data_IF_029055884202
#
_entry.id   IF_029055884202
#
_cell.length_a   1.000
_cell.length_b   1.000
_cell.length_c   1.000
_cell.angle_alpha   90.00
_cell.angle_beta   90.00
_cell.angle_gamma   90.00
#
_symmetry.space_group_name_H-M   'P 1'
#
loop_
_entity.id
_entity.type
_entity.pdbx_description
1 polymer ?
#
# COMPACT_ATOMS: atom_id res chain seq x y z
N UNK A 1 37.94 0.30 54.90
CA UNK A 1 36.72 0.48 54.63
C UNK A 1 37.13 1.81 53.62
N UNK A 2 36.57 0.95 52.51
CA UNK A 2 35.49 1.82 51.40
C UNK A 2 35.05 3.17 52.09
N UNK A 3 34.03 3.75 51.43
CA UNK A 3 34.26 3.98 49.69
C UNK A 3 34.81 5.59 49.16
N UNK A 4 34.16 6.43 48.41
CA UNK A 4 33.81 5.95 47.20
C UNK A 4 34.29 7.33 46.17
N UNK A 5 33.70 7.71 44.63
CA UNK A 5 33.48 8.11 43.82
C UNK A 5 32.73 9.12 43.81
N UNK A 6 32.89 9.88 43.01
CA UNK A 6 31.53 11.02 42.55
C UNK A 6 31.66 12.06 42.20
N UNK A 7 31.37 12.16 40.51
CA UNK A 7 30.81 13.49 39.73
C UNK A 7 31.48 14.71 39.63
N UNK A 8 31.66 15.16 38.64
CA UNK A 8 31.85 17.25 38.36
C UNK A 8 30.58 17.16 37.56
N UNK A 9 30.04 18.27 38.48
CA UNK A 9 28.96 19.01 38.00
C UNK A 9 28.88 19.81 36.45
N UNK A 10 27.97 19.56 35.32
CA UNK A 10 28.17 20.52 34.35
C UNK A 10 26.38 19.94 33.99
N UNK A 11 25.69 21.24 33.88
CA UNK A 11 24.17 21.35 33.53
C UNK A 11 24.17 21.62 32.11
N UNK A 12 23.18 21.13 31.53
CA UNK A 12 22.77 21.39 30.40
C UNK A 12 21.21 21.65 30.52
N UNK A 13 20.75 22.84 30.07
CA UNK A 13 19.98 23.64 29.91
C UNK A 13 19.07 23.04 28.75
N UNK A 14 17.84 22.63 29.04
CA UNK A 14 16.79 21.81 27.20
C UNK A 14 16.68 23.13 26.43
N UNK A 15 17.56 23.31 26.19
CA UNK A 15 16.56 24.47 24.76
C UNK A 15 15.76 23.96 23.63
N UNK A 16 14.85 23.93 23.25
CA UNK A 16 13.93 23.35 21.87
C UNK A 16 13.74 24.23 21.15
N UNK A 17 15.03 24.83 20.26
CA UNK A 17 14.91 25.15 18.91
C UNK A 17 14.43 24.85 18.02
N UNK A 18 13.54 25.15 17.39
CA UNK A 18 13.11 25.20 16.52
C UNK A 18 13.86 25.59 14.85
N UNK A 19 14.64 24.61 14.39
CA UNK A 19 16.08 25.21 13.42
C UNK A 19 14.67 25.65 12.00
N UNK A 20 15.06 26.80 11.82
CA UNK A 20 14.89 27.57 10.61
C UNK A 20 15.74 27.58 9.13
N UNK A 21 15.27 27.76 8.05
CA UNK A 21 15.60 26.97 6.80
C UNK A 21 17.23 28.14 6.78
N UNK A 22 17.37 29.00 7.75
CA UNK A 22 18.69 29.65 7.86
C UNK A 22 19.79 29.20 8.36
N UNK A 23 19.75 28.05 9.19
CA UNK A 23 20.46 27.53 10.33
C UNK A 23 21.31 26.12 9.88
N UNK A 24 21.42 26.14 7.93
CA UNK A 24 22.20 24.90 7.44
C UNK A 24 23.63 25.29 6.95
N UNK A 25 24.66 24.83 7.02
CA UNK A 25 25.84 25.09 6.77
C UNK A 25 26.22 25.27 5.60
N UNK A 26 26.47 26.48 5.21
CA UNK A 26 27.32 27.10 4.01
C UNK A 26 28.48 26.07 3.57
N UNK A 27 28.08 25.58 2.10
CA UNK A 27 28.78 24.74 1.51
C UNK A 27 30.20 25.56 1.06
N UNK A 28 31.42 24.59 1.63
CA UNK A 28 32.71 25.32 1.05
C UNK A 28 32.98 25.71 -0.22
N UNK A 29 33.19 26.78 -0.40
CA UNK A 29 33.44 27.52 -2.17
C UNK A 29 34.45 27.00 -3.09
N UNK A 30 34.93 25.68 -2.54
CA UNK A 30 36.28 25.36 -3.37
C UNK A 30 36.26 23.55 -3.27
N UNK A 31 35.20 23.59 -4.77
CA UNK A 31 35.06 22.34 -4.98
C UNK A 31 34.83 22.26 -6.96
N UNK A 32 35.76 22.31 -7.54
CA UNK A 32 35.70 22.21 -8.76
C UNK A 32 35.10 21.30 -9.81
N UNK A 33 33.77 21.44 -10.65
CA UNK A 33 33.03 21.00 -11.19
C UNK A 33 32.95 19.42 -11.08
N UNK A 34 32.55 19.41 -9.54
CA UNK A 34 31.83 17.73 -9.90
C UNK A 34 30.32 18.22 -9.97
N UNK A 35 29.41 18.16 -10.86
CA UNK A 35 27.95 18.16 -10.98
C UNK A 35 27.70 17.26 -9.74
N UNK A 36 27.07 17.68 -8.54
CA UNK A 36 26.23 16.91 -7.47
C UNK A 36 25.09 16.42 -8.14
N UNK A 37 24.45 15.22 -8.18
CA UNK A 37 23.44 14.91 -8.52
C UNK A 37 22.35 15.58 -7.63
N UNK A 38 21.22 15.99 -8.19
CA UNK A 38 20.11 16.69 -7.76
C UNK A 38 19.66 15.79 -6.76
N UNK A 39 19.36 15.74 -5.57
CA UNK A 39 18.90 15.12 -4.38
C UNK A 39 18.59 16.33 -3.34
N UNK A 40 17.61 15.74 -2.50
CA UNK A 40 17.52 16.75 -1.10
C UNK A 40 18.48 17.28 -0.22
N UNK A 41 17.79 18.29 0.68
CA UNK A 41 18.96 19.05 1.36
C UNK A 41 18.92 18.37 2.91
N UNK A 42 17.85 17.38 3.06
CA UNK A 42 17.82 16.40 3.87
C UNK A 42 19.16 14.63 3.50
N UNK A 43 19.17 14.64 2.31
CA UNK A 43 19.50 13.25 1.87
C UNK A 43 21.28 13.53 1.77
N UNK A 44 21.54 14.86 1.69
CA UNK A 44 23.02 14.86 2.19
C UNK A 44 23.30 15.29 3.36
N UNK A 45 22.59 15.62 4.47
CA UNK A 45 22.79 15.10 5.79
C UNK A 45 22.65 14.11 6.38
N UNK A 46 22.23 13.11 5.96
CA UNK A 46 22.14 11.58 6.14
C UNK A 46 22.98 11.27 5.78
N UNK A 47 23.77 11.19 4.33
CA UNK A 47 24.81 10.56 4.10
C UNK A 47 26.09 11.27 4.28
N UNK A 48 26.22 12.78 4.87
CA UNK A 48 26.99 13.30 5.77
C UNK A 48 27.37 12.29 7.18
N UNK A 49 26.44 11.88 7.82
CA UNK A 49 25.99 11.73 8.88
C UNK A 49 26.21 10.20 8.70
N UNK A 50 26.06 9.21 7.90
CA UNK A 50 26.76 7.95 7.79
C UNK A 50 28.03 8.39 7.31
N UNK A 51 28.60 8.98 6.95
CA UNK A 51 30.02 9.16 6.17
C UNK A 51 30.15 8.37 4.90
N UNK A 52 29.09 8.17 4.25
CA UNK A 52 29.20 7.96 2.66
C UNK A 52 28.71 8.67 1.75
N UNK A 53 29.73 8.58 0.21
CA UNK A 53 29.22 9.37 -0.68
C UNK A 53 27.79 9.02 -1.27
N UNK A 54 27.25 9.98 -1.99
CA UNK A 54 25.95 9.83 -2.56
C UNK A 54 26.26 9.42 -3.71
N UNK A 55 26.27 8.06 -4.46
CA UNK A 55 26.61 7.39 -5.31
C UNK A 55 25.23 7.10 -6.82
N UNK A 56 24.38 6.81 -6.53
CA UNK A 56 23.11 6.99 -6.75
C UNK A 56 21.90 7.90 -6.78
N UNK A 57 21.72 8.48 -7.81
CA UNK A 57 20.45 9.37 -8.22
C UNK A 57 19.45 8.33 -8.31
N UNK A 58 18.21 8.19 -7.35
CA UNK A 58 16.79 7.35 -7.75
C UNK A 58 16.16 8.15 -9.05
N UNK A 59 16.53 7.61 -9.96
CA UNK A 59 16.03 7.84 -11.02
C UNK A 59 16.07 6.65 -12.27
N UNK A 60 15.01 5.16 -11.82
CA UNK A 60 15.13 4.11 -12.44
C UNK A 60 14.22 3.54 -12.69
N UNK A 61 13.31 4.35 -14.04
CA UNK A 61 12.20 3.84 -14.81
C UNK A 61 11.74 2.41 -15.22
N UNK A 62 12.29 1.82 -14.63
CA UNK A 62 12.70 0.08 -15.12
C UNK A 62 13.04 -0.55 -13.97
N UNK A 63 13.24 -0.17 -12.87
CA UNK A 63 13.53 -1.37 -11.56
C UNK A 63 12.08 -1.56 -10.45
N UNK A 64 10.53 -0.89 -10.75
CA UNK A 64 10.06 -1.13 -10.14
C UNK A 64 9.69 -2.46 -9.97
N UNK A 65 9.74 -3.36 -10.62
CA UNK A 65 10.35 -4.77 -10.13
C UNK A 65 10.70 -5.79 -8.45
N UNK A 66 11.63 -4.03 -8.01
CA UNK A 66 12.24 -4.64 -6.82
C UNK A 66 11.20 -3.78 -5.93
N UNK A 67 10.19 -3.24 -5.96
CA UNK A 67 8.73 -2.57 -5.44
C UNK A 67 8.49 -3.90 -4.39
N UNK A 68 8.06 -5.62 -4.82
CA UNK A 68 7.54 -6.63 -4.73
C UNK A 68 8.43 -7.09 -3.66
N UNK A 69 10.33 -6.64 -3.34
CA UNK A 69 11.03 -7.08 -2.71
C UNK A 69 10.83 -5.80 -1.12
N UNK A 70 9.97 -5.02 -1.15
CA UNK A 70 10.04 -4.29 0.39
C UNK A 70 9.67 -5.06 1.46
N UNK A 71 8.82 -6.29 1.17
CA UNK A 71 8.99 -7.24 2.71
C UNK A 71 10.05 -7.96 2.85
N UNK A 72 10.66 -8.14 1.79
CA UNK A 72 12.05 -9.12 1.69
C UNK A 72 12.90 -8.26 2.00
N UNK A 73 13.00 -7.59 2.23
CA UNK A 73 14.17 -5.90 2.40
C UNK A 73 14.10 -5.98 3.88
N UNK A 74 12.82 -5.40 4.63
CA UNK A 74 13.04 -5.55 6.24
C UNK A 74 13.09 -7.03 6.56
N UNK A 75 11.85 -7.78 6.19
CA UNK A 75 12.85 -9.54 6.46
C UNK A 75 14.36 -9.43 6.48
N UNK A 76 15.22 -9.04 5.65
CA UNK A 76 16.24 -9.52 5.42
C UNK A 76 17.52 -8.55 6.14
N UNK A 77 16.84 -6.98 6.33
CA UNK A 77 17.92 -6.21 7.57
C UNK A 77 17.37 -6.21 8.75
N UNK A 78 16.34 -6.73 9.36
CA UNK A 78 15.96 -7.13 10.52
C UNK A 78 16.15 -8.24 11.25
N UNK A 79 15.73 -9.43 10.36
CA UNK A 79 16.20 -10.66 10.95
C UNK A 79 17.38 -11.68 11.39
N UNK A 80 17.22 -12.12 12.38
CA UNK A 80 18.60 -12.35 12.76
C UNK A 80 19.38 -13.44 11.31
N UNK A 81 20.21 -13.31 11.40
CA UNK A 81 21.71 -13.71 10.43
C UNK A 81 21.54 -15.07 9.97
N UNK A 82 21.21 -16.52 11.23
CA UNK A 82 21.06 -18.12 10.86
C UNK A 82 19.40 -17.79 10.72
N UNK A 83 18.23 -17.00 10.44
CA UNK A 83 17.27 -17.13 10.03
C UNK A 83 16.64 -16.23 8.58
N UNK A 84 17.91 -14.94 8.54
CA UNK A 84 17.88 -14.00 7.55
C UNK A 84 17.82 -14.70 6.64
N UNK A 85 18.13 -15.59 6.05
CA UNK A 85 18.33 -16.23 4.05
C UNK A 85 16.82 -17.22 3.83
N UNK A 86 16.04 -17.73 4.82
CA UNK A 86 14.38 -18.55 5.27
C UNK A 86 13.78 -17.68 4.90
N UNK A 87 13.67 -16.85 6.33
CA UNK A 87 12.48 -15.99 6.29
C UNK A 87 12.37 -14.80 5.09
N UNK A 88 13.51 -14.67 4.38
CA UNK A 88 13.37 -13.69 3.33
C UNK A 88 12.83 -14.52 2.18
N UNK A 89 13.04 -16.05 1.66
CA UNK A 89 12.99 -16.37 0.89
C UNK A 89 11.60 -16.90 1.11
N UNK A 90 11.03 -17.08 2.40
CA UNK A 90 9.41 -17.47 3.23
C UNK A 90 8.31 -15.71 2.62
N UNK A 91 9.17 -15.03 2.83
CA UNK A 91 8.41 -13.81 2.60
C UNK A 91 8.67 -13.34 0.89
N UNK A 92 8.96 -13.32 0.82
CA UNK A 92 9.41 -13.14 -1.18
C UNK A 92 8.23 -14.10 -1.66
N UNK A 93 8.50 -15.17 -1.21
CA UNK A 93 7.18 -16.17 -1.95
C UNK A 93 5.93 -16.15 -1.63
N UNK A 94 5.66 -15.75 0.01
CA UNK A 94 4.48 -15.77 -0.02
C UNK A 94 3.76 -14.34 -0.47
N UNK A 95 4.35 -13.15 -0.05
CA UNK A 95 3.97 -11.84 -1.48
C UNK A 95 3.35 -11.97 -2.15
N UNK A 96 4.67 -12.42 -3.23
CA UNK A 96 4.39 -13.03 -4.85
C UNK A 96 2.68 -13.82 -4.64
N UNK A 97 2.43 -14.77 -4.16
CA UNK A 97 1.57 -15.63 -3.57
C UNK A 97 0.16 -14.85 -3.71
N UNK A 98 0.47 -14.08 -2.49
CA UNK A 98 -0.84 -13.04 -2.39
C UNK A 98 -0.86 -12.24 -3.31
N UNK A 99 0.25 -11.56 -3.87
CA UNK A 99 -0.10 -10.59 -5.44
C UNK A 99 -1.03 -11.20 -6.39
N UNK A 100 -0.69 -12.24 -6.70
CA UNK A 100 -1.10 -13.31 -7.76
C UNK A 100 -2.50 -13.65 -7.34
N UNK A 101 -2.85 -13.88 -5.94
CA UNK A 101 -4.31 -14.39 -6.04
C UNK A 101 -5.24 -13.21 -5.98
N UNK A 102 -4.84 -11.58 -5.16
CA UNK A 102 -5.53 -10.60 -4.85
C UNK A 102 -5.68 -10.97 -6.80
N UNK A 103 -4.73 -10.32 -7.89
CA UNK A 103 -5.02 -10.35 -9.04
C UNK A 103 -6.17 -11.29 -9.79
N UNK A 104 -5.90 -12.25 -9.41
CA UNK A 104 -7.43 -13.43 -10.03
C UNK A 104 -8.25 -13.26 -9.12
N UNK A 105 -8.32 -12.77 -7.74
CA UNK A 105 -10.19 -12.26 -7.28
C UNK A 105 -11.06 -11.48 -7.79
N UNK A 106 -10.03 -9.64 -8.20
CA UNK A 106 -10.43 -8.90 -9.11
C UNK A 106 -10.93 -9.32 -10.02
N UNK A 107 -10.23 -9.91 -10.91
CA UNK A 107 -10.74 -10.75 -12.44
C UNK A 107 -12.09 -11.53 -11.89
N UNK A 108 -11.96 -12.24 -10.97
CA UNK A 108 -13.06 -13.19 -10.12
C UNK A 108 -14.61 -12.32 -10.24
N UNK A 109 -14.35 -11.53 -9.90
CA UNK A 109 -15.10 -9.98 -8.97
C UNK A 109 -15.68 -9.16 -10.24
N UNK A 110 -14.38 -8.92 -11.38
CA UNK A 110 -14.76 -8.07 -11.98
C UNK A 110 -16.08 -9.11 -13.33
N UNK A 111 -15.60 -10.76 -13.40
CA UNK A 111 -16.63 -11.42 -14.40
C UNK A 111 -17.53 -11.47 -13.63
N UNK A 112 -17.96 -11.54 -12.49
CA UNK A 112 -19.34 -11.86 -11.56
C UNK A 112 -20.14 -10.34 -11.80
N UNK A 113 -19.89 -9.35 -11.57
CA UNK A 113 -20.23 -8.03 -12.30
C UNK A 113 -20.83 -8.53 -13.60
N UNK A 114 -19.65 -8.74 -14.30
CA UNK A 114 -20.58 -8.79 -16.46
C UNK A 114 -21.78 -9.83 -16.48
N UNK A 115 -21.48 -10.99 -15.43
CA UNK A 115 -22.15 -12.10 -15.91
C UNK A 115 -23.53 -11.56 -15.10
N UNK A 116 -23.78 -10.73 -13.97
CA UNK A 116 -24.50 -10.55 -13.11
C UNK A 116 -25.72 -9.24 -13.87
N UNK A 117 -24.92 -8.47 -15.18
CA UNK A 117 -25.30 -7.85 -15.91
C UNK A 117 -25.86 -8.41 -17.21
N UNK A 118 -25.60 -9.20 -17.58
CA UNK A 118 -25.58 -10.43 -18.42
C UNK A 118 -27.11 -11.07 -18.17
N UNK A 119 -27.58 -11.14 -16.86
CA UNK A 119 -28.58 -11.50 -16.16
C UNK A 119 -29.93 -10.45 -16.06
N UNK A 120 -29.42 -9.66 -15.69
CA UNK A 120 -30.39 -8.13 -15.38
C UNK A 120 -31.04 -8.21 -17.22
N UNK A 121 -30.17 -8.45 -18.18
CA UNK A 121 -30.46 -8.03 -19.46
C UNK A 121 -31.02 -8.77 -20.17
N UNK A 122 -31.25 -10.61 -19.99
CA UNK A 122 -31.04 -11.32 -20.39
C UNK A 122 -32.20 -12.63 -19.84
N UNK A 123 -33.80 -12.53 -19.45
CA UNK A 123 -34.15 -13.23 -18.39
C UNK A 123 -34.21 -14.96 -18.74
N UNK A 124 -33.80 -15.28 -20.12
CA UNK A 124 -33.36 -16.41 -20.36
C UNK A 124 -32.17 -17.25 -20.20
N UNK A 125 -31.04 -16.43 -19.67
CA UNK A 125 -29.62 -16.53 -19.62
C UNK A 125 -29.58 -17.02 -17.87
N UNK A 126 -29.32 -18.15 -18.01
CA UNK A 126 -28.92 -19.40 -16.94
C UNK A 126 -27.42 -19.11 -16.51
N UNK A 127 -26.68 -18.91 -15.12
CA UNK A 127 -26.19 -18.74 -15.45
C UNK A 127 -24.72 -20.52 -15.26
N UNK A 128 -24.29 -20.99 -16.46
CA UNK A 128 -23.73 -22.11 -16.62
C UNK A 128 -22.12 -21.73 -15.59
N UNK A 129 -21.67 -23.39 -15.06
CA UNK A 129 -20.83 -23.12 -13.89
C UNK A 129 -19.32 -22.71 -14.77
N UNK A 130 -19.15 -23.36 -15.89
CA UNK A 130 -17.82 -22.42 -16.90
C UNK A 130 -18.06 -21.06 -17.49
N UNK A 131 -19.12 -20.56 -17.42
CA UNK A 131 -19.36 -19.24 -17.65
C UNK A 131 -18.43 -17.93 -16.84
N UNK A 132 -18.26 -18.27 -15.89
CA UNK A 132 -17.68 -17.77 -14.61
C UNK A 132 -16.42 -17.79 -15.33
N UNK A 133 -16.05 -19.23 -15.47
CA UNK A 133 -14.41 -19.08 -15.13
C UNK A 133 -14.25 -18.47 -16.66
N UNK A 134 -14.61 -18.57 -17.75
CA UNK A 134 -14.64 -18.31 -19.02
C UNK A 134 -14.73 -16.31 -19.43
N UNK A 135 -15.18 -16.12 -18.42
CA UNK A 135 -15.72 -14.43 -18.65
C UNK A 135 -13.90 -13.94 -17.43
N UNK A 136 -13.52 -14.72 -16.12
CA UNK A 136 -12.34 -14.59 -15.40
C UNK A 136 -11.39 -14.81 -16.12
N UNK A 137 -10.95 -15.84 -17.13
CA UNK A 137 -10.07 -15.90 -18.10
C UNK A 137 -10.15 -14.57 -19.03
N UNK A 138 -11.04 -14.61 -19.64
CA UNK A 138 -11.14 -13.12 -20.57
C UNK A 138 -10.72 -12.23 -19.85
N UNK A 139 -11.45 -11.85 -18.95
CA UNK A 139 -10.64 -10.27 -17.81
C UNK A 139 -9.44 -10.22 -17.44
N UNK A 140 -8.70 -11.57 -17.15
CA UNK A 140 -7.27 -11.24 -16.42
C UNK A 140 -6.47 -11.21 -18.35
N UNK A 141 -7.45 -12.18 -19.05
CA UNK A 141 -6.23 -11.83 -20.66
C UNK A 141 -6.38 -10.74 -21.22
N UNK A 142 -7.75 -9.45 -20.90
CA UNK A 142 -7.58 -8.10 -21.46
C UNK A 142 -7.16 -7.79 -20.21
N UNK A 143 -6.68 -7.54 -19.29
CA UNK A 143 -6.34 -6.75 -17.96
C UNK A 143 -4.74 -6.67 -18.19
N UNK A 144 -3.88 -8.31 -18.40
CA UNK A 144 -2.62 -8.36 -18.61
C UNK A 144 -2.22 -7.95 -20.02
N UNK A 145 -3.15 -7.54 -21.00
CA UNK A 145 -2.94 -7.19 -22.37
C UNK A 145 -2.73 -5.46 -22.24
N UNK A 146 -4.04 -4.90 -22.03
CA UNK A 146 -3.73 -3.63 -21.16
C UNK A 146 -2.54 -3.17 -20.21
N UNK A 147 -2.02 -4.12 -19.55
CA UNK A 147 -0.79 -3.77 -18.87
C UNK A 147 0.66 -3.74 -19.42
N UNK A 148 0.36 -4.80 -20.72
CA UNK A 148 1.58 -4.18 -21.59
C UNK A 148 1.65 -3.31 -22.52
N UNK A 149 0.32 -2.95 -22.71
CA UNK A 149 0.21 -1.92 -23.56
C UNK A 149 0.30 -0.24 -23.25
N UNK A 150 -0.31 -0.30 -21.84
CA UNK A 150 -0.47 0.87 -21.23
C UNK A 150 -0.05 1.77 -20.56
N UNK A 151 1.47 1.27 -20.02
CA UNK A 151 1.74 1.40 -19.25
C UNK A 151 2.36 3.37 -18.99
N UNK A 152 2.92 3.62 -20.09
CA UNK A 152 2.73 4.84 -20.41
C UNK A 152 2.26 6.16 -19.87
N UNK A 153 0.53 5.40 -20.26
CA UNK A 153 -0.24 6.50 -19.35
C UNK A 153 -1.08 5.80 -18.11
N UNK A 154 -0.21 4.79 -17.20
CA UNK A 154 -0.77 4.21 -15.93
C UNK A 154 -1.10 5.21 -14.98
N UNK A 155 -0.33 5.90 -14.50
CA UNK A 155 -0.68 7.19 -13.74
C UNK A 155 -1.69 8.17 -13.75
N UNK A 156 -1.83 8.39 -15.08
CA UNK A 156 -3.18 9.39 -15.53
C UNK A 156 -4.51 8.07 -15.55
N UNK A 157 -4.50 7.01 -15.46
CA UNK A 157 -5.67 6.37 -15.27
C UNK A 157 -6.06 6.21 -13.73
N UNK A 158 -4.39 6.12 -12.81
CA UNK A 158 -4.72 6.24 -11.30
C UNK A 158 -5.37 7.26 -10.62
N UNK A 159 -4.40 8.59 -11.06
CA UNK A 159 -5.45 9.67 -10.69
C UNK A 159 -7.32 9.90 -11.45
N UNK A 160 -7.28 9.13 -12.50
CA UNK A 160 -9.05 9.34 -12.71
C UNK A 160 -9.40 8.49 -12.13
N UNK A 161 -9.07 7.22 -11.44
CA UNK A 161 -9.72 6.34 -11.03
C UNK A 161 -9.83 6.66 -9.61
N UNK A 162 -8.73 7.64 -8.68
CA UNK A 162 -9.23 7.76 -7.47
C UNK A 162 -10.08 9.48 -7.65
N UNK A 163 -9.99 9.88 -8.04
CA UNK A 163 -11.24 11.22 -8.82
C UNK A 163 -12.35 10.23 -8.98
N UNK A 164 -12.85 9.29 -9.58
CA UNK A 164 -13.76 8.38 -9.75
C UNK A 164 -14.34 7.98 -8.48
N UNK A 165 -13.46 7.40 -7.90
CA UNK A 165 -14.26 6.84 -5.99
C UNK A 165 -14.76 7.96 -5.20
N UNK A 166 -13.65 9.06 -5.53
CA UNK A 166 -14.58 10.13 -4.23
C UNK A 166 -15.48 10.96 -4.88
N UNK A 167 -15.70 10.95 -5.62
CA UNK A 167 -16.64 11.98 -6.50
C UNK A 167 -18.19 10.92 -6.64
N UNK A 168 -17.67 9.45 -7.13
CA UNK A 168 -19.18 8.56 -7.38
C UNK A 168 -19.58 8.18 -5.92
N UNK A 169 -18.80 7.79 -4.59
CA UNK A 169 -18.92 7.66 -3.29
C UNK A 169 -20.39 8.47 -2.64
N UNK A 170 -20.57 9.87 -2.75
CA UNK A 170 -21.57 10.56 -2.38
C UNK A 170 -23.00 10.30 -3.31
N UNK A 171 -23.40 10.12 -4.70
CA UNK A 171 -23.83 9.63 -5.40
C UNK A 171 -24.59 7.99 -5.44
N UNK A 172 -23.70 7.18 -5.11
CA UNK A 172 -24.21 5.99 -4.49
C UNK A 172 -24.81 6.21 -3.32
N UNK A 173 -24.21 6.84 -2.50
CA UNK A 173 -24.65 6.34 -0.90
C UNK A 173 -26.30 7.37 -0.96
N UNK A 174 -26.33 8.25 -1.77
CA UNK A 174 -28.10 9.09 -1.70
C UNK A 174 -28.74 8.09 -2.90
N UNK A 175 -28.15 7.42 -3.77
CA UNK A 175 -29.38 6.65 -4.37
C UNK A 175 -29.27 5.41 -3.79
N UNK A 176 -28.65 4.43 -2.47
CA UNK A 176 -28.80 3.72 -1.84
C UNK A 176 -29.67 4.34 -0.04
N UNK A 177 -29.64 5.54 0.01
CA UNK A 177 -30.57 6.20 1.20
C UNK A 177 -31.95 6.16 0.17
N UNK A 178 -32.55 6.89 -0.98
CA UNK A 178 -33.48 7.19 -1.35
C UNK A 178 -34.10 5.84 -1.63
N UNK A 179 -33.43 4.53 -2.42
CA UNK A 179 -34.07 3.08 -2.49
C UNK A 179 -34.43 2.24 -1.56
N UNK A 180 -33.32 1.97 -0.40
CA UNK A 180 -33.13 0.80 0.34
C UNK A 180 -34.78 1.45 1.41
N UNK A 181 -35.47 -0.18 1.49
CA UNK A 181 -36.65 -0.48 1.95
C UNK A 181 -35.74 0.26 3.62
N UNK A 182 -37.14 1.22 4.06
CA UNK A 182 -36.49 1.47 5.72
C UNK A 182 -36.17 0.76 6.61
N UNK A 183 -35.40 0.18 7.36
CA UNK A 183 -35.24 -0.60 8.49
C UNK A 183 -35.10 0.25 9.97
N UNK A 184 -36.03 -0.70 10.84
CA UNK A 184 -36.06 0.02 12.38
C UNK A 184 -34.90 -0.37 13.07
N UNK A 185 -33.91 0.80 13.30
CA UNK A 185 -33.08 1.06 14.39
C UNK A 185 -32.63 0.19 15.29
N UNK A 186 -34.00 -0.61 15.82
CA UNK A 186 -33.72 -1.66 16.95
C UNK A 186 -33.32 -3.03 15.98
N UNK A 187 -33.72 -3.47 14.71
CA UNK A 187 -33.34 -4.28 13.76
C UNK A 187 -31.85 -4.21 13.48
N UNK A 188 -31.52 -2.59 12.96
CA UNK A 188 -30.20 -2.53 12.75
C UNK A 188 -29.30 -3.13 13.25
N UNK A 189 -29.36 -2.27 14.79
CA UNK A 189 -28.37 -2.28 15.95
C UNK A 189 -28.36 -3.72 16.53
N UNK A 190 -29.35 -4.67 17.04
CA UNK A 190 -29.87 -5.23 18.09
C UNK A 190 -29.90 -6.41 17.55
N UNK A 191 -30.25 -7.10 16.18
CA UNK A 191 -30.58 -7.81 15.72
C UNK A 191 -29.78 -8.66 14.99
N UNK A 192 -28.77 -9.47 15.16
CA UNK A 192 -27.21 -9.43 14.53
C UNK A 192 -27.84 -10.68 12.85
N UNK A 193 -27.96 -10.30 12.03
CA UNK A 193 -27.76 -11.32 10.80
C UNK A 193 -27.54 -12.11 10.17
N UNK A 194 -27.50 -13.54 10.78
CA UNK A 194 -26.68 -14.76 9.94
C UNK A 194 -26.82 -14.51 8.34
N UNK A 195 -26.88 -13.64 7.56
CA UNK A 195 -27.21 -14.65 5.91
C UNK A 195 -26.27 -15.94 5.70
N UNK A 196 -25.34 -16.12 6.31
CA UNK A 196 -24.40 -17.16 5.69
C UNK A 196 -25.30 -18.47 5.90
N UNK A 197 -26.16 -18.23 6.86
CA UNK A 197 -26.67 -19.89 7.47
C UNK A 197 -25.33 -20.19 8.14
N UNK A 198 -24.55 -19.54 9.17
CA UNK A 198 -23.81 -20.50 10.01
C UNK A 198 -24.12 -21.39 10.79
N UNK A 199 -23.71 -22.05 11.76
CA UNK A 199 -23.78 -22.92 12.93
C UNK A 199 -23.88 -21.71 13.93
N UNK A 200 -23.15 -20.43 13.94
CA UNK A 200 -23.29 -19.56 15.05
C UNK A 200 -23.41 -17.86 14.59
N UNK A 201 -23.73 -17.25 15.25
CA UNK A 201 -23.57 -15.89 14.38
C UNK A 201 -21.82 -15.52 15.01
N UNK A 202 -21.23 -15.99 15.83
CA UNK A 202 -19.90 -15.43 15.80
C UNK A 202 -19.21 -15.75 15.10
N UNK A 203 -19.48 -17.22 14.16
CA UNK A 203 -18.84 -17.88 13.10
C UNK A 203 -19.35 -16.82 11.83
N UNK A 204 -20.46 -16.30 11.81
CA UNK A 204 -20.78 -15.62 10.71
C UNK A 204 -19.95 -14.31 11.04
N UNK A 205 -19.38 -13.77 11.93
CA UNK A 205 -18.49 -12.63 12.25
C UNK A 205 -17.53 -13.04 11.84
N UNK A 206 -16.59 -14.00 12.12
CA UNK A 206 -15.08 -13.81 11.84
C UNK A 206 -15.39 -14.88 10.33
N UNK A 207 -16.11 -14.65 9.87
CA UNK A 207 -15.80 -15.46 8.44
C UNK A 207 -16.31 -14.05 7.48
N UNK A 208 -16.99 -13.03 7.91
CA UNK A 208 -17.60 -11.79 7.22
C UNK A 208 -16.30 -10.81 7.54
N UNK A 209 -15.55 -11.10 8.48
CA UNK A 209 -14.22 -9.96 9.18
C UNK A 209 -13.28 -10.55 7.34
N UNK A 210 -13.04 -11.88 6.76
CA UNK A 210 -12.52 -11.70 5.71
C UNK A 210 -12.84 -10.82 4.55
N UNK A 211 -13.41 -10.57 4.32
CA UNK A 211 -13.94 -9.63 3.39
C UNK A 211 -13.30 -8.23 3.41
N UNK A 212 -13.60 -7.62 5.01
CA UNK A 212 -13.19 -6.41 5.56
C UNK A 212 -11.57 -6.44 5.47
N UNK A 213 -10.88 -7.43 5.72
CA UNK A 213 -9.50 -7.52 5.20
C UNK A 213 -8.88 -7.35 4.08
N UNK A 214 -9.45 -7.82 2.81
CA UNK A 214 -9.40 -7.58 1.79
C UNK A 214 -9.71 -6.29 1.33
N UNK A 215 -10.40 -5.28 2.12
CA UNK A 215 -10.26 -3.58 2.03
C UNK A 215 -8.99 -3.37 2.40
N UNK A 216 -8.46 -3.71 3.56
CA UNK A 216 -7.13 -3.21 4.12
C UNK A 216 -6.22 -3.27 3.10
N UNK A 217 -6.29 -4.72 2.46
CA UNK A 217 -4.91 -5.37 2.10
C UNK A 217 -4.03 -4.58 1.03
N UNK A 218 -4.06 -2.81 0.89
CA UNK A 218 -3.59 -2.17 -0.32
C UNK A 218 -2.22 -1.29 0.40
N UNK A 219 -2.32 -1.10 2.18
CA UNK A 219 -1.74 -0.22 2.47
C UNK A 219 0.09 0.00 2.73
N UNK A 220 0.23 -1.36 2.26
CA UNK A 220 1.37 -1.64 1.67
C UNK A 220 2.04 -0.65 0.61
N UNK A 221 1.46 -0.11 -0.34
CA UNK A 221 1.65 0.11 -1.85
C UNK A 221 2.31 1.17 -1.32
N UNK A 222 1.92 2.29 -0.58
CA UNK A 222 3.29 2.84 -0.44
C UNK A 222 4.06 2.99 -0.55
N UNK A 223 4.23 1.84 0.57
CA UNK A 223 5.97 1.16 0.87
C UNK A 223 6.40 0.66 -0.81
N UNK A 224 6.08 0.12 -1.24
CA UNK A 224 6.15 -0.36 -2.52
C UNK A 224 7.01 0.99 -3.60
N UNK A 225 6.37 2.13 -3.35
CA UNK A 225 6.65 3.38 -3.78
C UNK A 225 7.62 4.13 -3.40
N UNK A 226 8.02 3.62 -2.33
CA UNK A 226 9.13 4.58 -1.57
C UNK A 226 10.30 4.79 -2.25
N UNK A 227 10.64 4.20 -3.73
CA UNK A 227 11.75 4.05 -4.37
C UNK A 227 11.36 5.30 -5.19
N UNK A 228 10.28 5.56 -5.44
CA UNK A 228 9.88 6.63 -6.31
C UNK A 228 9.52 7.92 -6.00
N UNK A 229 9.21 8.23 -4.74
CA UNK A 229 8.87 9.54 -4.03
C UNK A 229 10.05 10.04 -3.69
N UNK A 230 9.96 11.57 -3.77
CA UNK A 230 11.09 12.62 -3.15
C UNK A 230 10.50 12.40 -1.36
N UNK A 231 11.74 12.66 -0.89
CA UNK A 231 11.95 12.64 0.42
C UNK A 231 10.76 11.89 1.49
N UNK A 232 11.06 10.74 0.47
CA UNK A 232 10.48 9.18 1.26
C UNK A 232 10.21 8.88 2.59
N UNK A 233 11.70 8.99 3.49
CA UNK A 233 11.69 8.88 5.04
C UNK A 233 10.88 9.56 5.89
N UNK A 234 9.83 10.95 4.80
CA UNK A 234 9.16 11.89 5.85
C UNK A 234 7.75 11.08 4.95
N UNK A 235 7.25 11.26 3.77
CA UNK A 235 6.51 11.40 2.98
C UNK A 235 5.81 10.16 2.93
N UNK A 236 6.45 9.10 3.06
CA UNK A 236 5.86 7.50 3.01
C UNK A 236 5.35 7.28 4.32
N UNK A 237 5.51 7.51 5.61
CA UNK A 237 5.22 7.33 7.11
C UNK A 237 4.00 8.66 7.04
N UNK A 238 4.08 9.80 6.32
CA UNK A 238 2.93 10.78 6.38
C UNK A 238 1.52 10.26 5.44
N UNK A 239 1.87 9.68 4.73
CA UNK A 239 0.63 9.10 3.78
C UNK A 239 0.50 7.66 4.20
N UNK A 240 0.76 7.12 5.30
CA UNK A 240 0.07 5.60 5.92
C UNK A 240 -0.51 5.42 6.96
N UNK A 241 -1.07 7.14 7.92
CA UNK A 241 -1.83 7.63 8.84
C UNK A 241 -2.23 8.36 8.52
#
# INVERSE_FOLDING_TARGET
MEPSEGAKHLSVSTQTHGTSNSDLPRLPRTASHQTYPRGTARDHLDMQRLGKRQELQRNFRQLSTVSFTSCYHWTSEFAPRRWQRWLSYCTGWLSTIAWQSIVAVDCYIVAGIIQALIQLNHPSYVPGKYHATCLTIATAAGFSLFNVFALGHLSLFEGLFAICHVFLFVPIVIMLWVLAPPSSPHTVFLHPINGGHWPSTTLSVLVGQVSMIFTTLGSDSVAHLAEEVEDAALVVPQSMF
#
